data_IF_463003457201
#
_entry.id   IF_463003457201
#
_cell.length_a   1.000
_cell.length_b   1.000
_cell.length_c   1.000
_cell.angle_alpha   90.00
_cell.angle_beta   90.00
_cell.angle_gamma   90.00
#
_symmetry.space_group_name_H-M   'P 1'
#
loop_
_entity.id
_entity.type
_entity.pdbx_description
1 polymer ?
#
# COMPACT_ATOMS: atom_id res chain seq x y z
N UNK A 1 10.68 23.35 11.07
CA UNK A 1 11.84 23.22 10.21
C UNK A 1 13.21 23.45 10.08
N UNK A 2 13.44 23.46 11.21
CA UNK A 2 14.86 24.92 10.45
C UNK A 2 16.09 24.05 10.69
N UNK A 3 16.38 22.71 11.42
CA UNK A 3 17.78 21.68 11.65
C UNK A 3 17.54 21.02 9.99
N UNK A 4 18.91 20.98 9.95
CA UNK A 4 18.76 19.77 9.04
C UNK A 4 19.44 18.17 9.71
N UNK A 5 18.76 17.13 9.06
CA UNK A 5 18.26 16.11 9.37
C UNK A 5 19.08 15.04 8.80
N UNK A 6 19.51 13.92 9.17
CA UNK A 6 20.27 12.58 8.88
C UNK A 6 19.70 11.34 9.30
N UNK A 7 19.59 10.55 8.03
CA UNK A 7 19.69 9.21 8.08
C UNK A 7 20.09 8.47 7.39
N UNK A 8 20.28 7.18 7.20
CA UNK A 8 20.67 5.87 6.64
C UNK A 8 19.31 5.45 5.78
N UNK A 9 19.71 6.15 4.24
CA UNK A 9 18.25 5.72 3.22
C UNK A 9 18.60 4.00 2.31
N UNK A 10 19.72 3.33 2.99
CA UNK A 10 19.66 1.66 2.77
C UNK A 10 19.06 1.30 3.86
N UNK A 11 18.66 0.22 3.41
CA UNK A 11 17.83 -1.08 5.00
C UNK A 11 19.20 -1.64 5.55
N UNK A 12 19.02 -1.72 7.12
CA UNK A 12 20.45 -1.91 8.09
C UNK A 12 20.48 -2.82 7.70
N UNK A 13 21.94 -3.42 7.81
CA UNK A 13 22.97 -4.61 7.82
C UNK A 13 24.16 -4.33 7.22
N UNK A 14 24.84 -5.41 6.32
CA UNK A 14 26.12 -5.37 6.17
C UNK A 14 25.48 -5.64 4.27
N UNK A 15 26.41 -4.53 3.35
CA UNK A 15 26.40 -4.64 2.02
C UNK A 15 27.18 -4.16 1.74
N UNK A 16 27.68 -3.47 0.21
CA UNK A 16 29.03 -3.02 -0.64
C UNK A 16 28.70 -1.72 -0.34
N UNK A 17 27.30 -1.18 -0.37
CA UNK A 17 27.52 0.40 -0.34
C UNK A 17 25.96 0.65 0.80
N UNK A 18 26.47 1.55 1.14
CA UNK A 18 24.85 2.68 1.89
C UNK A 18 24.90 4.00 1.81
N UNK A 19 23.83 4.26 1.69
CA UNK A 19 23.31 5.56 2.23
C UNK A 19 22.76 6.46 2.97
N UNK A 20 24.15 7.31 3.45
CA UNK A 20 23.52 8.11 4.10
C UNK A 20 22.88 9.63 3.42
N UNK A 21 21.37 10.03 4.31
CA UNK A 21 21.21 11.26 3.37
C UNK A 21 21.22 12.01 4.28
N UNK A 22 21.23 13.43 3.97
CA UNK A 22 20.94 14.74 4.91
C UNK A 22 20.41 15.81 3.67
N UNK A 23 19.21 16.44 4.37
CA UNK A 23 18.30 17.20 4.08
C UNK A 23 18.21 18.51 4.95
N UNK A 24 18.31 19.75 4.39
CA UNK A 24 17.93 21.08 5.61
C UNK A 24 19.00 22.08 5.01
N UNK A 25 18.83 23.39 5.46
CA UNK A 25 19.47 24.60 5.30
C UNK A 25 21.06 24.51 5.69
N UNK A 26 21.46 23.85 6.46
CA UNK A 26 22.91 23.31 7.05
C UNK A 26 23.72 22.66 6.19
N UNK A 27 22.73 21.97 5.55
CA UNK A 27 23.63 20.49 4.15
C UNK A 27 24.96 21.42 3.94
N UNK A 28 25.09 22.44 3.16
CA UNK A 28 26.04 22.68 2.89
C UNK A 28 27.17 23.00 3.41
N UNK A 29 27.23 23.63 4.81
CA UNK A 29 27.98 23.39 5.77
C UNK A 29 28.48 22.40 6.31
N UNK A 30 27.45 21.57 6.53
CA UNK A 30 28.06 20.10 7.36
C UNK A 30 29.39 19.64 6.29
N UNK A 31 28.57 19.14 5.02
CA UNK A 31 29.31 19.01 4.15
C UNK A 31 30.77 19.45 3.60
N UNK A 32 30.89 20.67 3.66
CA UNK A 32 32.26 21.94 3.73
C UNK A 32 32.92 20.97 4.74
N UNK A 33 32.76 21.24 5.91
CA UNK A 33 33.42 20.70 6.64
C UNK A 33 33.61 18.93 7.44
N UNK A 34 32.84 18.65 6.78
CA UNK A 34 32.89 17.07 6.79
C UNK A 34 33.98 16.53 5.92
N UNK A 35 34.02 16.88 4.85
CA UNK A 35 34.29 16.49 2.92
C UNK A 35 35.47 17.62 3.01
N UNK A 36 35.49 19.04 3.43
CA UNK A 36 36.26 20.05 2.80
C UNK A 36 36.20 20.33 1.26
N UNK A 37 34.78 19.88 0.76
CA UNK A 37 34.26 20.22 -0.49
C UNK A 37 32.99 21.43 -0.25
N UNK A 38 33.15 22.24 -1.69
CA UNK A 38 32.14 23.00 -1.85
C UNK A 38 31.13 22.12 -2.84
N UNK A 39 29.29 22.66 -2.22
CA UNK A 39 28.83 21.82 -2.57
C UNK A 39 28.12 22.33 -3.86
N UNK A 40 27.82 21.92 -4.50
CA UNK A 40 27.67 22.04 -6.00
C UNK A 40 26.64 21.48 -6.38
N UNK A 41 25.67 21.63 -7.34
CA UNK A 41 23.98 21.49 -7.85
C UNK A 41 24.63 20.12 -8.43
N UNK A 42 24.07 19.08 -8.47
CA UNK A 42 24.01 18.37 -9.41
C UNK A 42 25.48 17.50 -9.61
N UNK A 43 26.43 17.57 -8.72
CA UNK A 43 27.44 16.82 -9.06
C UNK A 43 27.56 15.84 -7.82
N UNK A 44 28.42 14.61 -8.64
CA UNK A 44 29.10 13.57 -7.24
C UNK A 44 30.53 13.50 -7.26
N UNK A 45 30.99 14.10 -6.02
CA UNK A 45 32.61 13.94 -5.90
C UNK A 45 33.00 12.92 -4.89
N UNK A 46 33.83 12.45 -5.54
CA UNK A 46 34.77 11.49 -4.36
C UNK A 46 35.43 12.11 -3.36
N UNK A 47 35.19 12.08 -2.12
CA UNK A 47 36.10 12.64 -0.86
C UNK A 47 35.98 11.89 0.33
N UNK A 48 37.19 12.06 0.91
CA UNK A 48 37.86 11.31 2.24
C UNK A 48 37.49 11.89 3.42
N UNK A 49 37.03 11.41 4.66
CA UNK A 49 36.51 11.94 5.69
C UNK A 49 37.04 10.91 7.28
N UNK A 50 37.87 11.49 7.82
CA UNK A 50 38.32 11.10 9.53
C UNK A 50 36.75 10.21 10.33
N UNK A 51 37.34 8.88 10.04
CA UNK A 51 35.74 8.70 10.96
C UNK A 51 36.12 8.73 12.27
N UNK A 52 37.86 8.35 12.51
CA UNK A 52 38.33 8.45 14.00
C UNK A 52 39.82 8.80 13.73
N UNK A 53 40.67 9.00 14.67
CA UNK A 53 42.40 9.20 14.40
C UNK A 53 43.03 7.90 13.54
N UNK A 54 42.14 7.00 13.49
CA UNK A 54 43.23 5.58 13.17
C UNK A 54 42.28 5.30 11.84
N UNK A 55 41.09 5.55 11.19
CA UNK A 55 40.25 5.32 10.24
C UNK A 55 39.68 6.60 9.51
N UNK A 56 39.77 6.49 7.80
CA UNK A 56 39.41 7.77 7.39
C UNK A 56 38.75 6.37 6.36
N UNK A 57 37.82 7.06 5.56
CA UNK A 57 36.31 6.31 4.93
C UNK A 57 36.40 7.29 3.51
N UNK A 58 36.36 6.72 2.52
CA UNK A 58 36.53 7.35 0.79
C UNK A 58 35.14 6.99 0.65
N UNK A 59 34.06 8.29 0.67
CA UNK A 59 32.80 8.31 0.28
C UNK A 59 32.33 9.41 -1.05
N UNK A 60 31.53 8.52 -1.90
CA UNK A 60 30.87 9.12 -3.08
C UNK A 60 29.80 10.29 -2.69
N UNK A 61 30.08 11.62 -2.93
CA UNK A 61 28.90 12.60 -2.19
C UNK A 61 28.07 13.15 -3.44
N UNK A 62 26.81 13.18 -3.38
CA UNK A 62 26.08 14.13 -4.55
C UNK A 62 25.14 14.89 -3.71
N UNK A 63 24.91 15.94 -4.08
CA UNK A 63 24.81 17.31 -4.19
C UNK A 63 23.42 17.76 -4.76
N UNK A 64 22.47 18.16 -4.01
CA UNK A 64 21.14 18.67 -4.65
C UNK A 64 20.71 20.01 -3.99
N UNK A 65 20.84 20.88 -4.82
CA UNK A 65 19.89 22.12 -4.21
C UNK A 65 18.54 22.44 -4.44
N UNK A 66 18.11 22.30 -3.36
CA UNK A 66 16.92 23.49 -3.27
C UNK A 66 16.29 24.20 -4.05
N UNK A 67 15.54 24.64 -4.64
CA UNK A 67 13.82 23.09 -4.76
C UNK A 67 14.23 21.79 -5.56
N UNK A 68 15.51 21.82 -6.32
CA UNK A 68 15.73 20.49 -7.50
C UNK A 68 16.31 19.71 -6.90
N UNK A 69 15.79 19.04 -5.50
CA UNK A 69 15.96 18.03 -4.70
C UNK A 69 14.47 16.93 -4.08
N UNK A 70 14.24 16.03 -3.44
CA UNK A 70 13.79 14.96 -2.87
C UNK A 70 12.76 16.09 -1.87
N UNK A 71 13.44 16.24 -1.33
CA UNK A 71 13.02 17.06 0.32
C UNK A 71 12.61 18.75 -0.54
N UNK A 72 13.07 19.64 -1.70
CA UNK A 72 12.87 20.69 -1.66
C UNK A 72 13.76 21.47 -0.80
N UNK A 73 14.32 20.76 -0.43
CA UNK A 73 15.27 21.44 0.64
C UNK A 73 17.09 21.25 -0.02
N UNK A 74 18.37 21.84 0.58
CA UNK A 74 19.06 21.28 0.46
C UNK A 74 19.42 19.60 0.76
N UNK A 75 19.87 18.65 -0.48
CA UNK A 75 20.18 17.91 -0.07
C UNK A 75 21.53 16.98 -0.14
N UNK A 76 22.18 16.35 0.99
CA UNK A 76 23.76 15.35 0.27
C UNK A 76 23.59 13.87 0.74
N UNK A 77 23.61 13.17 -0.34
CA UNK A 77 23.66 11.83 -0.43
C UNK A 77 25.46 11.40 -0.57
N UNK A 78 25.42 10.43 0.70
CA UNK A 78 26.87 10.13 1.17
C UNK A 78 26.47 8.43 0.72
N UNK A 79 27.14 8.53 -0.15
CA UNK A 79 27.41 6.99 -0.21
C UNK A 79 29.07 6.20 0.09
N UNK A 80 28.36 5.38 0.94
CA UNK A 80 29.84 4.75 1.89
C UNK A 80 30.56 3.01 1.75
N UNK A 81 31.36 2.53 2.58
CA UNK A 81 30.85 1.52 2.53
C UNK A 81 29.82 0.82 3.38
N UNK A 82 29.07 -0.14 3.11
CA UNK A 82 28.13 -0.72 3.74
C UNK A 82 28.35 -1.65 4.91
N UNK A 83 28.69 -1.20 6.05
CA UNK A 83 29.24 -1.35 7.35
C UNK A 83 28.48 -0.34 8.01
N UNK A 84 27.79 -1.51 9.12
CA UNK A 84 26.94 -0.43 10.65
C UNK A 84 27.99 0.15 11.49
N UNK A 85 28.76 0.10 11.45
CA UNK A 85 29.82 1.25 12.18
C UNK A 85 30.43 2.03 11.77
N UNK A 86 30.59 2.21 10.27
CA UNK A 86 30.87 3.11 9.71
C UNK A 86 29.96 4.04 9.34
N UNK A 87 28.03 3.60 8.60
CA UNK A 87 27.18 4.33 8.65
C UNK A 87 26.97 5.57 10.29
N UNK A 88 27.16 4.24 11.11
CA UNK A 88 27.08 4.90 12.63
C UNK A 88 27.98 6.07 12.91
N UNK A 89 29.32 6.04 12.78
CA UNK A 89 30.17 7.23 12.52
C UNK A 89 30.19 8.60 11.72
N UNK A 90 29.49 7.97 10.56
CA UNK A 90 29.24 9.49 10.03
C UNK A 90 28.01 10.12 10.25
N UNK A 91 26.88 8.87 10.85
CA UNK A 91 25.40 10.01 11.15
C UNK A 91 25.79 10.54 12.65
N UNK A 92 26.80 10.31 13.50
CA UNK A 92 27.06 10.62 14.57
C UNK A 92 27.95 11.81 13.98
N UNK A 93 28.69 12.14 12.96
CA UNK A 93 29.58 13.40 12.36
C UNK A 93 28.67 14.39 11.92
N UNK A 94 27.77 13.85 11.58
CA UNK A 94 26.79 15.06 11.06
C UNK A 94 26.03 15.58 12.24
N UNK A 95 25.65 14.43 13.10
CA UNK A 95 25.14 15.25 14.66
C UNK A 95 25.88 16.23 15.31
N UNK A 96 27.16 15.79 15.14
CA UNK A 96 28.58 16.42 15.71
C UNK A 96 28.30 18.00 15.10
N UNK A 97 28.26 18.39 14.04
CA UNK A 97 27.66 19.40 13.17
C UNK A 97 26.82 20.10 12.81
N UNK A 98 25.81 19.54 13.62
CA UNK A 98 24.14 20.37 13.96
C UNK A 98 23.10 19.74 13.00
N UNK A 99 23.17 19.01 12.44
CA UNK A 99 22.23 17.91 11.90
C UNK A 99 21.11 16.86 13.06
N UNK A 100 20.35 16.46 13.09
CA UNK A 100 20.18 15.33 13.94
C UNK A 100 19.39 14.31 13.05
N UNK A 101 19.07 13.15 14.06
CA UNK A 101 18.34 11.95 13.54
C UNK A 101 16.97 12.23 12.67
N UNK A 102 16.80 11.80 11.49
CA UNK A 102 15.37 12.40 10.86
C UNK A 102 14.13 11.15 11.39
N UNK A 103 13.04 11.45 11.77
CA UNK A 103 12.22 10.99 12.50
C UNK A 103 11.96 10.06 11.60
N UNK A 104 10.69 8.95 11.45
CA UNK A 104 10.06 7.63 10.05
C UNK A 104 9.27 9.05 9.76
N UNK A 105 9.39 8.63 7.97
CA UNK A 105 9.24 9.36 6.97
C UNK A 105 9.64 10.78 6.79
N UNK A 106 10.51 11.78 7.49
CA UNK A 106 10.53 12.91 7.85
C UNK A 106 11.53 13.50 6.23
N UNK A 107 11.92 13.15 5.38
CA UNK A 107 12.00 13.11 4.25
C UNK A 107 11.31 13.31 3.37
N UNK A 108 10.12 12.34 2.92
CA UNK A 108 8.72 12.27 2.26
C UNK A 108 8.21 13.36 3.00
N UNK A 109 7.77 13.48 3.99
CA UNK A 109 7.37 14.92 4.85
C UNK A 109 7.62 15.84 4.17
N UNK A 110 9.00 16.35 4.13
CA UNK A 110 9.62 17.67 4.18
C UNK A 110 9.24 17.63 2.95
N UNK A 111 8.97 16.69 1.76
CA UNK A 111 8.82 16.62 0.32
C UNK A 111 7.58 17.28 0.22
N UNK A 112 6.46 17.04 1.00
CA UNK A 112 5.18 17.24 1.13
C UNK A 112 4.95 18.43 1.56
N UNK A 113 5.13 19.03 2.67
CA UNK A 113 5.45 20.96 3.02
C UNK A 113 6.03 21.76 2.54
N UNK A 114 6.83 20.82 1.14
CA UNK A 114 7.30 22.16 0.57
C UNK A 114 7.28 21.88 -1.00
N UNK A 115 5.69 21.24 -0.86
CA UNK A 115 4.86 20.78 -2.24
C UNK A 115 5.65 20.31 -3.25
N UNK A 116 6.54 19.46 -3.14
CA UNK A 116 6.90 18.88 -4.35
C UNK A 116 6.22 17.41 -4.42
N UNK A 117 5.51 16.97 -3.87
CA UNK A 117 4.52 15.92 -3.67
C UNK A 117 3.44 15.88 -3.11
N UNK A 118 2.28 15.36 -3.72
CA UNK A 118 0.79 15.68 -2.46
C UNK A 118 0.85 14.63 -1.74
N UNK A 119 -0.14 14.22 -0.27
CA UNK A 119 -0.23 13.37 0.02
C UNK A 119 -0.28 12.03 0.01
N UNK A 120 -1.25 11.91 -1.60
CA UNK A 120 -1.42 10.65 -2.18
C UNK A 120 0.28 9.91 -2.52
N UNK A 121 0.80 10.42 -3.39
CA UNK A 121 1.99 10.71 -4.02
C UNK A 121 2.99 9.86 -2.63
N UNK A 122 2.72 10.63 -1.15
CA UNK A 122 3.79 10.36 -0.32
C UNK A 122 3.53 9.46 -0.03
N UNK A 123 2.21 8.82 0.29
CA UNK A 123 1.64 7.43 0.77
C UNK A 123 2.40 6.09 -0.27
N UNK A 124 2.04 6.71 -1.24
CA UNK A 124 2.60 5.63 -3.06
C UNK A 124 4.00 5.50 -3.12
N UNK A 125 4.92 6.06 -2.49
CA UNK A 125 6.06 6.02 -2.56
C UNK A 125 6.70 4.76 -1.49
N UNK A 126 6.11 4.43 0.05
CA UNK A 126 5.78 3.37 0.87
C UNK A 126 5.14 2.17 -0.62
N UNK A 127 3.95 2.65 -0.91
CA UNK A 127 3.53 1.67 -1.89
C UNK A 127 4.37 0.57 -2.52
N UNK A 128 5.02 1.85 -3.42
CA UNK A 128 6.05 1.03 -4.00
C UNK A 128 7.38 0.70 -3.60
N UNK A 129 7.72 0.92 -2.43
CA UNK A 129 8.58 0.25 -1.64
C UNK A 129 8.29 -1.37 -1.31
N UNK A 130 6.80 -1.53 -0.89
CA UNK A 130 6.76 -2.75 -0.12
C UNK A 130 5.85 -2.98 -0.73
N UNK A 131 5.98 -2.80 -2.44
CA UNK A 131 4.71 -3.43 -3.55
C UNK A 131 5.68 -4.84 -3.34
N UNK A 132 4.94 -6.30 -3.63
CA UNK A 132 5.15 -7.72 -3.41
C UNK A 132 4.89 -8.04 -4.48
N UNK A 133 4.16 -7.24 -5.52
CA UNK A 133 3.22 -8.12 -6.58
C UNK A 133 3.66 -6.68 -8.22
N UNK A 134 4.27 -7.86 -9.68
CA UNK A 134 4.71 -6.86 -10.49
C UNK A 134 3.16 -5.68 -10.99
N UNK A 135 2.02 -6.45 -10.47
CA UNK A 135 0.84 -5.27 -10.78
C UNK A 135 0.95 -4.43 -9.33
N UNK A 136 1.26 -4.80 -7.98
CA UNK A 136 1.19 -3.46 -7.14
C UNK A 136 2.59 -2.17 -7.42
N UNK A 137 3.26 -2.85 -8.06
CA UNK A 137 4.94 -1.83 -7.99
C UNK A 137 4.38 -1.24 -9.10
N UNK A 138 3.80 -1.90 -10.30
CA UNK A 138 3.31 -0.67 -11.86
C UNK A 138 2.11 0.22 -10.71
N UNK A 139 1.38 -0.17 -10.44
CA UNK A 139 0.19 0.44 -9.88
C UNK A 139 0.77 1.61 -8.82
N UNK A 140 1.56 1.39 -8.05
CA UNK A 140 2.25 2.59 -6.90
C UNK A 140 3.15 3.45 -7.86
N UNK A 141 4.17 2.46 -8.81
CA UNK A 141 4.64 3.34 -9.27
C UNK A 141 3.91 4.99 -10.15
N UNK A 142 2.63 4.32 -10.77
CA UNK A 142 1.64 5.29 -11.33
C UNK A 142 1.12 6.51 -10.77
N UNK A 143 1.06 6.20 -9.17
CA UNK A 143 0.53 7.40 -8.25
C UNK A 143 1.65 7.85 -7.64
N UNK A 144 2.90 7.31 -7.18
CA UNK A 144 4.15 8.31 -7.07
C UNK A 144 3.94 9.47 -8.44
N UNK A 145 3.86 8.89 -9.45
CA UNK A 145 4.08 9.88 -10.88
C UNK A 145 3.23 11.09 -10.88
N UNK A 146 1.90 10.49 -9.79
CA UNK A 146 0.46 11.69 -9.79
C UNK A 146 -0.39 11.30 -10.30
N UNK A 147 -0.15 10.26 -11.09
CA UNK A 147 -1.96 9.51 -11.71
C UNK A 147 -2.97 9.73 -10.56
N UNK A 148 -3.08 9.16 -9.83
CA UNK A 148 -4.26 9.19 -8.87
C UNK A 148 -4.53 10.60 -8.33
N UNK A 149 -3.40 11.21 -8.24
CA UNK A 149 -4.06 12.92 -7.68
C UNK A 149 -4.57 13.44 -8.84
N UNK A 150 -4.27 13.49 -10.56
CA UNK A 150 -4.68 14.06 -11.34
C UNK A 150 -6.21 13.00 -11.68
N UNK A 151 -6.27 11.97 -11.36
CA UNK A 151 -8.35 11.40 -11.14
C UNK A 151 -8.79 12.16 -9.82
N UNK A 152 -7.88 12.01 -8.95
CA UNK A 152 -8.59 13.35 -8.04
C UNK A 152 -9.33 14.51 -8.75
N UNK A 153 -8.46 15.35 -9.37
CA UNK A 153 -8.74 16.62 -9.75
C UNK A 153 -9.67 16.81 -10.56
N UNK A 154 -10.12 15.47 -11.23
CA UNK A 154 -10.63 15.35 -12.44
C UNK A 154 -12.05 15.33 -11.84
N UNK A 155 -12.53 14.72 -10.60
CA UNK A 155 -13.51 14.41 -10.02
C UNK A 155 -13.97 15.93 -9.33
N UNK A 156 -12.41 16.81 -8.60
CA UNK A 156 -13.68 17.67 -8.33
C UNK A 156 -13.33 19.00 -9.40
N UNK A 157 -12.98 18.81 -9.95
CA UNK A 157 -13.43 20.07 -11.20
C UNK A 157 -14.81 20.01 -11.95
N UNK A 158 -15.07 18.54 -11.94
CA UNK A 158 -16.52 18.30 -12.10
C UNK A 158 -17.28 18.50 -10.99
N UNK A 159 -17.28 18.82 -9.25
CA UNK A 159 -17.80 19.03 -8.08
C UNK A 159 -17.80 20.22 -8.48
N UNK A 160 -16.86 20.91 -8.26
CA UNK A 160 -16.53 22.46 -8.21
C UNK A 160 -17.42 23.18 -9.68
N UNK A 161 -17.71 22.39 -10.70
CA UNK A 161 -18.48 23.38 -12.04
C UNK A 161 -19.93 22.90 -11.24
N UNK A 162 -20.22 22.21 -10.46
CA UNK A 162 -21.88 21.98 -10.28
C UNK A 162 -21.70 23.40 -9.00
N UNK A 163 -20.79 23.64 -8.04
CA UNK A 163 -21.27 24.21 -7.27
C UNK A 163 -21.20 25.97 -7.48
N UNK A 164 -20.32 25.98 -8.52
CA UNK A 164 -20.49 27.26 -9.12
C UNK A 164 -21.97 27.88 -9.80
N UNK A 165 -22.59 26.62 -10.49
CA UNK A 165 -23.78 27.31 -10.60
C UNK A 165 -24.87 26.96 -9.61
N UNK A 166 -24.29 25.96 -8.66
CA UNK A 166 -25.16 25.89 -7.63
C UNK A 166 -25.41 27.18 -6.96
N UNK A 167 -23.84 28.02 -6.39
CA UNK A 167 -24.07 28.90 -5.64
C UNK A 167 -23.97 30.33 -6.02
N UNK A 168 -23.56 30.77 -7.37
CA UNK A 168 -24.23 31.49 -8.40
C UNK A 168 -26.20 31.82 -7.96
N UNK A 169 -26.76 30.77 -8.49
CA UNK A 169 -28.00 30.28 -8.56
C UNK A 169 -28.35 31.52 -7.40
N UNK A 170 -27.79 31.34 -5.91
CA UNK A 170 -28.18 31.76 -4.43
C UNK A 170 -27.63 33.35 -4.67
N UNK A 171 -26.62 33.45 -4.87
CA UNK A 171 -25.88 35.02 -4.76
C UNK A 171 -26.86 35.79 -5.97
N UNK A 172 -27.23 35.44 -6.96
CA UNK A 172 -28.13 36.11 -8.05
C UNK A 172 -29.64 36.13 -7.91
N UNK A 173 -30.10 35.32 -7.18
CA UNK A 173 -31.78 35.28 -6.63
C UNK A 173 -32.56 36.07 -6.78
N UNK A 174 -32.51 37.79 -6.82
CA UNK A 174 -33.12 38.92 -6.90
C UNK A 174 -32.73 39.23 -8.36
N UNK A 175 -32.10 38.92 -9.17
CA UNK A 175 -31.93 39.07 -10.65
C UNK A 175 -33.06 38.17 -11.51
N UNK A 176 -33.79 38.48 -12.41
CA UNK A 176 -34.11 37.60 -13.77
C UNK A 176 -33.34 37.12 -14.22
N UNK A 177 -32.71 36.37 -13.77
CA UNK A 177 -31.33 35.31 -14.77
C UNK A 177 -32.37 33.88 -14.31
N UNK A 178 -32.22 33.41 -15.72
CA UNK A 178 -33.04 32.34 -16.41
C UNK A 178 -32.39 31.29 -16.12
N UNK A 179 -31.98 30.74 -14.64
CA UNK A 179 -31.57 29.70 -14.35
C UNK A 179 -31.89 28.78 -14.65
N UNK A 180 -30.89 27.83 -15.42
CA UNK A 180 -31.51 26.23 -15.93
C UNK A 180 -30.90 25.22 -14.98
N UNK A 181 -32.43 25.09 -14.31
CA UNK A 181 -32.08 23.46 -12.83
C UNK A 181 -31.74 22.22 -14.22
N UNK A 182 -32.08 22.10 -15.06
CA UNK A 182 -32.52 20.72 -16.05
C UNK A 182 -31.08 20.93 -16.11
N UNK A 183 -30.11 21.82 -16.56
CA UNK A 183 -28.53 21.90 -16.82
C UNK A 183 -27.87 21.31 -15.47
N UNK A 184 -28.30 21.73 -14.09
CA UNK A 184 -27.55 21.67 -13.07
C UNK A 184 -28.27 20.43 -12.47
N UNK A 185 -29.17 19.99 -12.88
CA UNK A 185 -29.50 18.60 -12.22
C UNK A 185 -29.05 17.30 -13.24
N UNK A 186 -28.84 17.83 -14.86
CA UNK A 186 -27.77 17.01 -15.78
C UNK A 186 -26.33 16.93 -15.06
N UNK A 187 -25.74 17.65 -15.10
CA UNK A 187 -24.22 17.82 -15.10
C UNK A 187 -24.44 16.91 -13.22
N UNK A 188 -24.82 17.29 -12.28
CA UNK A 188 -25.12 16.68 -10.96
C UNK A 188 -25.24 14.87 -11.02
N UNK A 189 -26.24 14.20 -12.30
CA UNK A 189 -26.50 13.38 -12.41
C UNK A 189 -25.28 12.45 -13.25
N UNK A 190 -24.35 13.57 -14.06
CA UNK A 190 -22.99 12.40 -14.57
C UNK A 190 -22.01 12.50 -13.34
N UNK A 191 -21.60 13.80 -12.96
CA UNK A 191 -20.68 13.52 -11.32
C UNK A 191 -20.84 12.41 -10.49
N UNK A 192 -22.25 12.12 -10.30
CA UNK A 192 -22.60 11.08 -9.46
C UNK A 192 -22.20 9.69 -10.08
N UNK A 193 -22.08 9.66 -11.76
CA UNK A 193 -21.48 8.13 -12.07
C UNK A 193 -20.20 8.12 -11.96
N UNK A 194 -19.69 9.39 -12.27
CA UNK A 194 -17.90 9.64 -12.30
C UNK A 194 -17.65 9.65 -11.12
N UNK A 195 -18.25 9.51 -9.81
CA UNK A 195 -17.73 9.05 -8.92
C UNK A 195 -17.69 7.79 -8.10
N UNK A 196 -19.05 7.13 -8.62
CA UNK A 196 -19.28 5.84 -8.53
C UNK A 196 -18.09 4.65 -9.37
N UNK A 197 -18.06 5.50 -10.02
CA UNK A 197 -16.80 4.74 -11.43
C UNK A 197 -15.30 5.02 -11.01
N UNK A 198 -15.20 6.42 -9.58
CA UNK A 198 -13.61 6.39 -8.97
C UNK A 198 -13.89 5.75 -8.12
N UNK A 199 -15.10 5.27 -7.05
CA UNK A 199 -14.67 4.69 -5.84
C UNK A 199 -14.56 3.27 -6.37
N UNK A 200 -14.89 1.95 -7.12
CA UNK A 200 -14.61 0.92 -7.85
C UNK A 200 -13.67 0.96 -8.15
N UNK A 201 -12.58 1.89 -9.20
CA UNK A 201 -10.94 1.98 -9.31
C UNK A 201 -10.64 2.22 -8.15
N UNK A 202 -10.98 2.99 -6.89
CA UNK A 202 -10.43 2.92 -5.50
C UNK A 202 -10.51 1.98 -5.01
N UNK A 203 -11.43 0.74 -5.19
CA UNK A 203 -11.23 -0.67 -4.91
C UNK A 203 -10.40 -1.24 -5.59
N UNK A 204 -10.63 -1.37 -6.81
CA UNK A 204 -9.11 -1.84 -7.01
C UNK A 204 -8.32 -1.84 -6.60
N UNK A 205 -7.58 -0.33 -6.72
CA UNK A 205 -6.61 -0.23 -6.45
C UNK A 205 -5.91 -0.39 -5.06
N UNK A 206 -6.53 -0.47 -4.21
CA UNK A 206 -6.67 -1.26 -2.72
C UNK A 206 -6.13 -2.75 -2.41
N UNK A 207 -7.38 -3.45 -3.54
CA UNK A 207 -7.31 -5.07 -3.88
C UNK A 207 -5.52 -5.45 -3.84
N UNK A 208 -5.09 -4.51 -5.04
CA UNK A 208 -3.71 -4.72 -5.91
C UNK A 208 -2.91 -4.29 -4.89
N UNK A 209 -2.85 -3.65 -3.99
CA UNK A 209 -2.01 -3.78 -2.88
C UNK A 209 -2.27 -4.24 -1.75
N UNK A 210 -2.60 -5.14 -1.27
CA UNK A 210 -3.48 -5.99 -0.09
C UNK A 210 -2.74 -7.15 -0.54
N UNK A 211 -2.19 -7.38 0.63
CA UNK A 211 -1.54 -9.02 0.62
C UNK A 211 -2.71 -10.10 0.71
N UNK A 212 -2.61 -10.99 -0.13
CA UNK A 212 -3.60 -12.07 -0.42
C UNK A 212 -3.61 -13.28 0.33
N UNK A 213 -4.73 -13.39 1.34
CA UNK A 213 -4.78 -14.37 2.19
C UNK A 213 -5.52 -15.52 1.76
N UNK A 214 -4.74 -16.38 1.94
CA UNK A 214 -5.23 -17.81 1.27
C UNK A 214 -5.29 -19.08 2.10
N UNK A 215 -6.54 -19.51 2.30
CA UNK A 215 -7.06 -20.60 4.11
C UNK A 215 -6.93 -21.95 2.86
N UNK A 216 -6.44 -22.91 3.19
CA UNK A 216 -5.93 -24.10 2.95
C UNK A 216 -7.49 -24.85 4.07
N UNK A 217 -8.19 -25.45 3.54
CA UNK A 217 -9.23 -26.13 4.43
C UNK A 217 -9.67 -27.55 4.18
N UNK A 218 -10.41 -28.28 4.92
CA UNK A 218 -11.03 -29.52 4.44
C UNK A 218 -10.64 -30.34 5.54
N UNK A 219 -11.02 -32.07 5.45
CA UNK A 219 -10.86 -33.09 6.50
C UNK A 219 -9.70 -33.39 6.52
N UNK A 220 -9.45 -34.30 8.00
CA UNK A 220 -8.09 -34.46 8.20
C UNK A 220 -7.59 -35.78 7.06
N UNK A 221 -6.46 -35.72 6.92
CA UNK A 221 -5.33 -36.72 6.19
C UNK A 221 -5.58 -36.52 4.48
N UNK A 222 -6.71 -35.47 4.10
CA UNK A 222 -6.36 -35.39 2.45
C UNK A 222 -5.59 -34.72 1.84
N UNK A 223 -4.02 -34.09 2.68
CA UNK A 223 -2.86 -33.71 2.46
C UNK A 223 -3.05 -32.19 2.22
N UNK A 224 -3.80 -31.42 3.03
CA UNK A 224 -3.52 -29.98 3.29
C UNK A 224 -2.08 -29.31 3.45
N UNK A 225 -1.41 -29.96 4.27
CA UNK A 225 0.08 -29.57 4.57
C UNK A 225 0.72 -29.90 3.57
N UNK A 226 0.79 -31.00 2.76
CA UNK A 226 1.97 -31.10 1.28
C UNK A 226 1.50 -30.73 0.19
N UNK A 227 -0.09 -30.24 0.35
CA UNK A 227 0.03 -28.95 -0.96
C UNK A 227 0.38 -27.47 -0.47
N UNK A 228 0.05 -27.28 1.12
CA UNK A 228 0.88 -25.85 0.98
C UNK A 228 2.66 -26.09 1.05
N UNK A 229 3.05 -27.28 1.67
CA UNK A 229 4.17 -27.41 1.12
C UNK A 229 4.44 -27.11 -0.25
N UNK A 230 4.33 -27.83 -1.23
CA UNK A 230 4.75 -27.72 -2.26
C UNK A 230 4.33 -26.53 -3.08
N UNK A 231 3.48 -25.33 -2.56
CA UNK A 231 2.72 -24.32 -3.63
C UNK A 231 4.19 -23.42 -2.25
N UNK A 232 4.77 -23.82 -1.33
CA UNK A 232 5.96 -22.90 -0.47
C UNK A 232 7.50 -23.37 -1.47
N UNK A 233 7.22 -24.10 -2.30
CA UNK A 233 8.21 -24.76 -2.79
C UNK A 233 10.17 -24.95 -1.99
N UNK A 234 11.14 -25.39 -2.34
CA UNK A 234 12.55 -25.19 -1.96
C UNK A 234 13.16 -24.45 -2.47
N UNK A 235 12.85 -23.18 -3.45
CA UNK A 235 13.44 -21.77 -3.39
C UNK A 235 12.60 -20.95 -3.02
N UNK A 236 11.29 -20.88 -2.67
CA UNK A 236 10.62 -20.05 -2.60
C UNK A 236 10.70 -18.98 -0.76
N UNK A 237 11.34 -19.78 -0.41
CA UNK A 237 11.65 -19.55 1.53
C UNK A 237 12.76 -18.34 1.46
N UNK A 238 12.15 -16.90 1.46
CA UNK A 238 12.22 -15.97 2.28
C UNK A 238 11.46 -16.78 3.53
N UNK A 239 12.08 -17.24 4.11
CA UNK A 239 11.10 -18.19 5.63
C UNK A 239 11.88 -16.95 6.40
N UNK A 240 11.50 -15.53 6.71
CA UNK A 240 11.59 -14.93 7.94
C UNK A 240 10.54 -15.78 9.01
N UNK A 241 10.47 -16.96 9.77
CA UNK A 241 10.95 -17.55 11.05
C UNK A 241 10.88 -16.29 12.29
N UNK A 242 10.01 -15.55 11.86
CA UNK A 242 9.47 -14.68 12.81
C UNK A 242 9.15 -15.88 13.99
N UNK A 243 9.86 -16.31 14.96
CA UNK A 243 10.15 -16.98 16.05
C UNK A 243 9.48 -15.61 17.19
N UNK A 244 8.84 -15.63 17.43
CA UNK A 244 7.80 -14.87 18.83
C UNK A 244 6.67 -14.80 18.91
N UNK A 245 6.31 -15.67 19.33
CA UNK A 245 4.65 -16.29 20.14
C UNK A 245 3.90 -17.17 19.60
N UNK A 246 3.95 -18.23 20.65
CA UNK A 246 3.41 -19.07 20.58
C UNK A 246 2.08 -19.43 20.55
N UNK A 247 1.54 -18.35 20.35
CA UNK A 247 -0.16 -18.80 19.55
C UNK A 247 -0.64 -17.82 18.25
N UNK A 248 0.15 -17.64 17.31
CA UNK A 248 -0.41 -17.69 15.87
C UNK A 248 -0.84 -18.58 14.93
N UNK A 249 -1.82 -18.61 14.11
CA UNK A 249 -1.53 -19.59 12.69
C UNK A 249 0.05 -20.13 12.46
N UNK A 250 -0.44 -20.81 12.40
CA UNK A 250 1.30 -21.51 10.89
C UNK A 250 0.75 -20.76 9.12
N UNK A 251 1.73 -19.80 9.31
CA UNK A 251 1.31 -19.51 7.84
C UNK A 251 2.81 -18.92 6.87
N UNK A 252 2.71 -19.11 5.69
CA UNK A 252 3.48 -19.39 4.90
C UNK A 252 3.36 -17.92 3.70
N UNK A 253 4.47 -17.40 3.34
CA UNK A 253 4.56 -16.06 2.49
C UNK A 253 4.53 -16.91 1.22
N UNK A 254 4.21 -17.21 0.09
CA UNK A 254 4.66 -17.38 -1.07
C UNK A 254 4.15 -16.33 -1.93
N UNK A 255 5.34 -16.85 -3.19
CA UNK A 255 5.10 -16.33 -4.69
C UNK A 255 4.13 -16.88 -5.32
N UNK A 256 3.43 -16.71 -5.26
CA UNK A 256 2.82 -17.28 -6.86
C UNK A 256 2.66 -16.36 -8.26
N UNK A 257 3.27 -16.97 -9.00
CA UNK A 257 3.72 -15.99 -10.86
C UNK A 257 4.61 -14.32 -9.58
N UNK A 258 3.60 -13.65 -9.54
CA UNK A 258 3.60 -12.06 -9.22
C UNK A 258 3.26 -12.00 -8.23
N UNK A 259 2.56 -12.52 -7.57
CA UNK A 259 1.90 -12.56 -6.61
C UNK A 259 2.12 -12.68 -5.30
N UNK A 260 2.28 -11.72 -3.89
CA UNK A 260 2.60 -12.68 -3.17
C UNK A 260 0.82 -13.17 -2.35
N UNK A 261 1.28 -14.08 -1.56
CA UNK A 261 0.38 -15.17 -0.83
C UNK A 261 0.17 -15.28 0.58
N UNK A 262 -0.21 -15.04 1.53
CA UNK A 262 -0.47 -15.66 2.75
C UNK A 262 -1.18 -16.52 2.99
N UNK A 263 -0.22 -17.69 2.99
CA UNK A 263 -1.61 -19.34 2.99
C UNK A 263 -1.19 -19.92 4.62
N UNK A 264 -2.44 -20.28 4.91
CA UNK A 264 -2.42 -20.63 6.48
C UNK A 264 -3.22 -21.96 5.88
N UNK A 265 -2.17 -22.90 7.10
CA UNK A 265 -3.02 -24.17 7.07
C UNK A 265 -4.20 -24.42 8.66
N UNK A 266 -5.49 -24.71 8.41
CA UNK A 266 -6.21 -24.79 9.29
C UNK A 266 -5.69 -26.24 9.92
N UNK A 267 -5.14 -27.03 9.70
CA UNK A 267 -4.87 -27.97 10.57
C UNK A 267 -3.78 -28.18 11.65
N UNK A 268 -3.16 -26.80 11.17
CA UNK A 268 -2.13 -26.44 12.27
C UNK A 268 -2.81 -25.75 13.55
N UNK A 269 -3.47 -25.72 13.68
CA UNK A 269 -4.65 -25.10 14.75
C UNK A 269 -5.40 -26.01 15.96
N UNK A 270 -5.51 -27.33 15.14
CA UNK A 270 -6.09 -28.65 16.12
C UNK A 270 -4.88 -29.63 16.96
N UNK A 271 -3.95 -29.49 16.66
CA UNK A 271 -2.70 -30.48 16.95
C UNK A 271 -2.40 -30.11 18.52
N UNK A 272 -3.25 -29.62 19.06
CA UNK A 272 -2.19 -29.36 21.01
C UNK A 272 -3.82 -29.38 21.39
N UNK A 273 -3.81 -30.31 22.29
CA UNK A 273 -4.65 -30.51 23.70
C UNK A 273 -6.51 -30.45 23.98
N UNK A 274 -6.51 -31.59 24.07
CA UNK A 274 -8.06 -31.86 24.41
C UNK A 274 -9.02 -30.76 25.24
N UNK A 275 -10.02 -30.61 25.35
CA UNK A 275 -10.93 -29.80 26.22
C UNK A 275 -11.46 -28.41 25.97
N UNK A 276 -10.43 -27.49 26.60
CA UNK A 276 -11.05 -25.98 26.04
C UNK A 276 -10.70 -25.14 25.18
N UNK A 277 -9.47 -26.11 24.23
CA UNK A 277 -8.55 -25.04 23.42
C UNK A 277 -9.22 -25.79 22.10
N UNK A 278 -10.16 -26.69 21.86
CA UNK A 278 -10.63 -27.08 20.68
C UNK A 278 -12.39 -25.89 20.00
N UNK A 279 -12.80 -25.31 21.07
CA UNK A 279 -13.63 -24.27 20.91
C UNK A 279 -12.93 -23.04 20.54
N UNK A 280 -11.92 -22.58 20.90
CA UNK A 280 -11.16 -21.50 20.87
C UNK A 280 -10.53 -21.83 19.14
N UNK A 281 -9.98 -23.17 18.98
CA UNK A 281 -8.97 -23.13 17.17
C UNK A 281 -10.34 -23.40 16.40
N UNK A 282 -11.33 -23.68 16.93
CA UNK A 282 -12.55 -23.49 16.09
C UNK A 282 -13.07 -21.92 15.58
N UNK A 283 -13.44 -20.99 16.64
CA UNK A 283 -13.26 -19.93 16.08
C UNK A 283 -12.39 -18.83 15.47
N UNK A 284 -10.90 -19.47 15.52
CA UNK A 284 -9.85 -18.62 15.12
C UNK A 284 -9.91 -19.18 13.55
N UNK A 285 -10.46 -20.92 13.18
CA UNK A 285 -10.28 -21.21 11.74
C UNK A 285 -11.23 -20.29 11.59
N UNK A 286 -12.64 -20.33 12.25
CA UNK A 286 -13.66 -19.73 11.35
C UNK A 286 -13.43 -17.82 11.41
N UNK A 287 -13.01 -17.19 11.82
CA UNK A 287 -11.94 -15.84 11.89
C UNK A 287 -11.48 -15.84 10.39
N UNK A 288 -10.20 -16.87 10.28
CA UNK A 288 -9.17 -17.09 9.33
C UNK A 288 -10.16 -17.21 8.34
N UNK A 289 -11.31 -18.40 8.04
CA UNK A 289 -12.11 -18.20 6.54
C UNK A 289 -12.66 -16.93 6.50
N UNK A 290 -13.32 -16.48 7.55
CA UNK A 290 -14.30 -15.51 7.47
C UNK A 290 -13.62 -13.77 6.58
N UNK A 291 -12.33 -13.82 7.07
CA UNK A 291 -10.90 -13.07 6.30
C UNK A 291 -10.39 -13.46 5.28
N UNK A 292 -10.83 -14.56 4.76
CA UNK A 292 -10.01 -14.82 3.38
C UNK A 292 -9.99 -14.43 1.98
N UNK A 293 -9.13 -14.42 1.25
CA UNK A 293 -9.40 -13.40 -0.20
C UNK A 293 -9.68 -14.87 -1.37
N UNK A 294 -8.97 -16.28 -0.96
CA UNK A 294 -9.72 -17.32 -1.34
C UNK A 294 -9.33 -18.41 -0.45
N UNK A 295 -9.98 -19.75 -0.14
CA UNK A 295 -10.21 -20.99 0.27
C UNK A 295 -9.88 -22.02 -0.77
N UNK A 296 -8.98 -22.60 -0.46
CA UNK A 296 -8.47 -24.09 -1.44
C UNK A 296 -9.22 -25.07 -0.43
N UNK A 297 -10.48 -25.76 -1.00
CA UNK A 297 -11.13 -26.60 -0.13
C UNK A 297 -10.38 -28.07 -0.73
N UNK A 298 -9.87 -28.54 0.31
CA UNK A 298 -9.22 -29.78 -0.44
C UNK A 298 -9.66 -30.83 0.07
N UNK A 299 -10.34 -31.94 -0.96
CA UNK A 299 -11.16 -33.29 -0.82
C UNK A 299 -10.16 -34.41 -1.30
N UNK A 300 -10.49 -35.92 -0.92
CA UNK A 300 -9.89 -36.59 -1.40
C UNK A 300 -11.25 -37.86 -2.02
N UNK A 301 -10.59 -39.03 -2.36
CA UNK A 301 -11.61 -40.13 -2.75
C UNK A 301 -12.04 -40.34 -1.71
N UNK A 302 -11.83 -40.06 0.13
CA UNK A 302 -12.49 -40.76 0.92
C UNK A 302 -13.62 -39.78 1.23
N UNK A 303 -12.93 -38.31 0.83
CA UNK A 303 -14.18 -37.73 1.47
C UNK A 303 -14.76 -36.40 0.51
N UNK A 304 -15.25 -37.07 -0.21
CA UNK A 304 -15.55 -35.78 -1.70
C UNK A 304 -16.54 -35.29 -1.41
N UNK A 305 -17.57 -35.61 -0.39
CA UNK A 305 -18.76 -35.14 0.30
C UNK A 305 -18.54 -33.83 0.71
N UNK A 306 -17.52 -33.64 1.28
CA UNK A 306 -16.91 -32.32 2.31
C UNK A 306 -17.31 -30.76 1.39
N UNK A 307 -17.96 -30.46 1.86
CA UNK A 307 -18.47 -28.89 1.22
C UNK A 307 -18.60 -28.20 2.21
N UNK A 308 -17.76 -26.85 1.93
CA UNK A 308 -17.89 -25.57 2.86
C UNK A 308 -18.98 -25.01 2.28
N UNK A 309 -19.71 -24.23 3.60
CA UNK A 309 -21.07 -23.73 3.41
C UNK A 309 -21.03 -22.50 1.83
N UNK A 310 -21.57 -22.73 0.86
CA UNK A 310 -20.88 -21.45 0.03
C UNK A 310 -20.66 -20.22 0.27
N UNK A 311 -19.46 -19.88 0.01
CA UNK A 311 -19.00 -18.50 -0.24
C UNK A 311 -18.27 -18.75 -2.09
N UNK A 312 -18.46 -17.18 -2.02
CA UNK A 312 -18.18 -16.82 -3.76
C UNK A 312 -16.45 -17.72 -3.74
N UNK A 313 -15.65 -17.16 -2.88
CA UNK A 313 -14.40 -17.23 -3.03
C UNK A 313 -13.54 -18.98 -2.89
N UNK A 314 -14.23 -19.69 -3.22
CA UNK A 314 -13.55 -21.13 -2.79
C UNK A 314 -13.45 -21.88 -4.17
N UNK A 315 -11.98 -22.44 -4.23
CA UNK A 315 -11.41 -23.77 -5.08
C UNK A 315 -11.56 -25.01 -4.76
N UNK A 316 -12.01 -25.58 -5.27
CA UNK A 316 -11.87 -26.86 -5.00
C UNK A 316 -10.51 -28.02 -5.59
N UNK A 317 -10.13 -28.38 -4.66
CA UNK A 317 -8.79 -29.44 -4.89
C UNK A 317 -8.67 -30.48 -4.43
N UNK A 318 -8.86 -31.27 -6.01
CA UNK A 318 -9.11 -33.05 -5.35
C UNK A 318 -7.60 -33.45 -5.76
N UNK A 319 -6.75 -33.91 -3.99
CA UNK A 319 -5.38 -34.47 -4.25
C UNK A 319 -5.78 -35.59 -4.24
N UNK A 320 -4.52 -36.35 -3.82
CA UNK A 320 -4.24 -38.02 -4.13
C UNK A 320 -4.84 -38.09 -5.18
N UNK A 321 -4.68 -37.68 -6.84
CA UNK A 321 -5.31 -38.38 -8.28
C UNK A 321 -3.92 -39.46 -8.57
N UNK A 322 -3.02 -39.92 -7.83
CA UNK A 322 -2.42 -40.89 -8.08
C UNK A 322 -3.18 -42.00 -7.46
N UNK A 323 -4.00 -42.16 -6.58
CA UNK A 323 -4.42 -43.14 -6.00
C UNK A 323 -6.26 -43.36 -5.95
N UNK A 324 -6.78 -42.34 -6.35
CA UNK A 324 -7.87 -42.04 -6.78
C UNK A 324 -8.51 -41.41 -7.64
N UNK A 325 -9.89 -41.27 -8.24
CA UNK A 325 -9.89 -40.28 -9.31
C UNK A 325 -11.39 -39.61 -8.72
N UNK A 326 -11.21 -38.30 -9.38
CA UNK A 326 -12.42 -37.87 -8.58
C UNK A 326 -13.94 -37.89 -9.45
N UNK A 327 -14.55 -37.72 -8.73
CA UNK A 327 -16.21 -37.86 -9.13
C UNK A 327 -16.29 -37.01 -10.61
N UNK A 328 -17.66 -37.63 -11.50
CA UNK A 328 -17.78 -37.62 -13.14
C UNK A 328 -18.32 -36.05 -12.92
N UNK A 329 -18.70 -35.22 -11.92
CA UNK A 329 -18.81 -33.60 -11.97
C UNK A 329 -18.06 -32.94 -11.11
N UNK A 330 -16.61 -33.47 -10.92
CA UNK A 330 -16.16 -32.19 -10.00
C UNK A 330 -15.47 -31.41 -10.60
N UNK A 331 -16.16 -30.06 -10.02
CA UNK A 331 -15.77 -28.69 -10.48
C UNK A 331 -14.74 -27.99 -9.68
N UNK A 332 -13.43 -28.06 -10.08
CA UNK A 332 -12.26 -27.81 -9.41
C UNK A 332 -10.82 -28.38 -9.91
N UNK A 333 -9.87 -28.44 -9.68
CA UNK A 333 -8.48 -28.57 -10.04
C UNK A 333 -8.38 -29.67 -9.09
N UNK A 334 -7.41 -30.86 -9.83
CA UNK A 334 -7.38 -32.07 -9.56
C UNK A 334 -6.02 -32.25 -9.53
N UNK A 335 -5.29 -32.54 -8.68
CA UNK A 335 -3.79 -32.88 -8.50
C UNK A 335 -3.11 -33.83 -7.47
N UNK A 336 -2.29 -34.47 -7.50
CA UNK A 336 -1.37 -35.22 -6.91
C UNK A 336 -0.05 -34.20 -6.08
N UNK A 337 -0.29 -33.83 -4.70
CA UNK A 337 0.66 -33.41 -3.85
C UNK A 337 2.05 -34.54 -3.83
N UNK A 338 1.67 -35.90 -3.54
CA UNK A 338 3.01 -36.57 -3.70
C UNK A 338 3.33 -36.86 -4.88
N UNK A 339 3.08 -36.59 -6.06
CA UNK A 339 3.48 -36.94 -7.54
C UNK A 339 3.98 -35.59 -8.16
N UNK A 340 3.61 -34.31 -7.26
CA UNK A 340 3.92 -33.47 -7.88
C UNK A 340 3.16 -32.88 -9.30
N UNK A 341 1.88 -33.29 -9.27
CA UNK A 341 1.07 -33.50 -10.44
C UNK A 341 0.22 -32.69 -10.35
N UNK A 342 0.25 -31.67 -11.34
CA UNK A 342 -0.74 -30.67 -11.83
C UNK A 342 -0.99 -29.33 -10.85
N UNK A 343 0.15 -29.27 -10.20
CA UNK A 343 0.20 -28.27 -9.73
C UNK A 343 0.39 -26.88 -10.39
N UNK A 344 0.93 -26.23 -11.16
CA UNK A 344 1.47 -25.52 -11.92
C UNK A 344 -0.45 -25.00 -12.50
N UNK A 345 -1.24 -25.89 -12.66
CA UNK A 345 -2.51 -25.73 -12.88
C UNK A 345 -3.55 -25.20 -11.67
N UNK A 346 -3.15 -25.71 -10.58
CA UNK A 346 -3.24 -25.36 -9.09
C UNK A 346 -2.77 -23.83 -9.26
N UNK A 347 -1.72 -23.58 -9.51
CA UNK A 347 -1.03 -21.64 -8.89
C UNK A 347 -1.78 -21.33 -10.36
N UNK A 348 -2.13 -21.47 -11.76
CA UNK A 348 -2.61 -20.90 -12.43
C UNK A 348 -4.57 -20.87 -12.07
N UNK A 349 -4.88 -21.22 -11.46
CA UNK A 349 -6.06 -21.11 -11.22
C UNK A 349 -6.14 -19.98 -9.57
N UNK A 350 -5.32 -20.38 -8.48
CA UNK A 350 -5.18 -19.56 -7.64
C UNK A 350 -5.00 -17.60 -8.24
N UNK A 351 -3.61 -17.93 -9.43
CA UNK A 351 -3.64 -16.60 -9.70
C UNK A 351 -4.75 -16.23 -10.38
N UNK A 352 -5.85 -16.48 -11.10
CA UNK A 352 -6.57 -16.29 -11.71
C UNK A 352 -7.87 -15.28 -10.87
N UNK A 353 -7.97 -16.54 -9.66
CA UNK A 353 -9.04 -16.04 -8.99
C UNK A 353 -8.37 -14.56 -8.02
N UNK A 354 -7.48 -14.53 -7.53
CA UNK A 354 -6.71 -13.55 -6.80
C UNK A 354 -6.28 -12.10 -7.60
N UNK A 355 -5.71 -12.66 -8.74
CA UNK A 355 -5.55 -11.24 -9.46
C UNK A 355 -6.67 -10.70 -10.05
N UNK A 356 -8.08 -11.22 -10.58
CA UNK A 356 -9.25 -10.91 -11.24
C UNK A 356 -8.90 -10.42 -12.44
N UNK A 357 -9.84 -9.56 -12.95
CA UNK A 357 -9.22 -9.10 -14.41
C UNK A 357 -8.57 -7.24 -14.50
N UNK A 358 -7.88 -7.35 -13.36
CA UNK A 358 -7.11 -6.62 -12.74
C UNK A 358 -5.93 -6.19 -13.62
N UNK A 359 -5.91 -6.34 -15.11
CA UNK A 359 -4.69 -6.07 -15.56
C UNK A 359 -4.57 -4.35 -16.16
N UNK A 360 -5.84 -3.60 -15.63
CA UNK A 360 -5.57 -2.00 -15.57
C UNK A 360 -5.98 -1.25 -14.80
N UNK A 361 -5.57 -1.91 -13.26
CA UNK A 361 -5.52 -0.63 -12.30
C UNK A 361 -4.55 0.37 -12.41
N UNK A 362 -5.23 1.64 -12.47
CA UNK A 362 -4.51 2.90 -12.86
C UNK A 362 -3.53 3.60 -11.77
N UNK A 363 -3.95 2.94 -10.62
CA UNK A 363 -3.04 3.60 -9.47
C UNK A 363 -3.09 2.47 -8.27
N UNK A 364 -2.50 2.84 -7.52
CA UNK A 364 -2.61 2.54 -5.97
C UNK A 364 -3.15 2.94 -4.70
N UNK A 365 -3.99 2.67 -4.28
CA UNK A 365 -5.32 3.63 -3.42
C UNK A 365 -5.21 2.67 -2.08
N UNK A 366 -5.70 3.50 -0.79
CA UNK A 366 -5.66 3.21 0.61
C UNK A 366 -7.05 3.04 0.84
N UNK A 367 -7.76 2.48 2.61
CA UNK A 367 -8.39 2.02 2.84
C UNK A 367 -9.27 3.84 3.04
N UNK A 368 -8.38 4.86 3.48
CA UNK A 368 -8.26 6.23 4.12
C UNK A 368 -9.07 6.90 2.64
N UNK A 369 -8.12 7.00 1.78
CA UNK A 369 -8.68 7.52 0.30
C UNK A 369 -10.64 7.39 -0.29
N UNK A 370 -10.73 5.60 -0.16
CA UNK A 370 -11.98 5.44 0.15
C UNK A 370 -12.88 5.48 1.12
N UNK A 371 -12.54 5.78 2.71
CA UNK A 371 -13.23 6.36 3.33
C UNK A 371 -13.78 7.61 3.29
N UNK A 372 -12.51 8.54 2.70
CA UNK A 372 -13.15 10.19 2.09
C UNK A 372 -14.27 10.07 1.02
N UNK A 373 -13.66 9.24 -0.18
CA UNK A 373 -15.02 9.36 -1.21
C UNK A 373 -16.39 8.52 -0.39
N UNK A 374 -16.53 7.65 0.35
CA UNK A 374 -17.48 7.12 0.71
C UNK A 374 -18.46 8.75 2.03
N UNK A 375 -17.37 9.58 2.45
CA UNK A 375 -17.82 10.24 3.16
C UNK A 375 -18.47 11.43 2.38
N UNK A 376 -17.87 11.52 1.10
CA UNK A 376 -18.18 12.14 -0.13
C UNK A 376 -19.13 12.08 -0.67
N UNK A 377 -19.81 10.64 -1.10
CA UNK A 377 -21.10 10.17 -1.65
C UNK A 377 -22.15 10.06 -0.84
N UNK A 378 -22.12 9.78 0.66
CA UNK A 378 -22.98 10.42 1.54
C UNK A 378 -23.73 12.12 1.34
N UNK A 379 -22.62 12.46 1.28
CA UNK A 379 -23.02 14.18 1.19
C UNK A 379 -23.55 14.03 -0.33
N UNK A 380 -23.01 13.48 -1.08
CA UNK A 380 -24.07 13.47 -2.85
C UNK A 380 -25.20 13.36 -2.81
N UNK A 381 -25.84 12.12 -1.80
CA UNK A 381 -26.70 11.15 -1.81
C UNK A 381 -28.14 12.00 -0.78
N UNK A 382 -27.44 12.66 0.11
CA UNK A 382 -28.23 13.91 0.52
C UNK A 382 -28.42 14.88 0.14
N UNK A 383 -28.02 15.53 -1.06
CA UNK A 383 -27.98 16.49 -1.51
C UNK A 383 -29.72 16.37 -2.28
N UNK A 384 -30.38 17.06 -2.42
CA UNK A 384 -31.82 16.81 -3.48
C UNK A 384 -31.86 16.99 -4.50
N UNK A 385 -32.86 15.73 -4.81
CA UNK A 385 -32.74 15.26 -6.29
C UNK A 385 -34.05 15.97 -6.77
N UNK A 386 -34.59 16.31 -7.83
CA UNK A 386 -33.81 17.44 -8.02
C UNK A 386 -33.66 18.36 -7.64
N UNK A 387 -32.00 19.17 -8.05
CA UNK A 387 -32.15 20.59 -7.40
C UNK A 387 -32.70 21.32 -7.85
N UNK A 388 -33.91 22.20 -6.85
CA UNK A 388 -34.43 23.74 -7.72
C UNK A 388 -34.42 24.76 -6.31
N UNK A 389 -35.10 25.73 -6.99
CA UNK A 389 -35.05 26.77 -5.95
C UNK A 389 -35.06 27.04 -4.93
N UNK A 390 -36.29 26.13 -4.07
CA UNK A 390 -36.66 25.46 -3.17
C UNK A 390 -35.08 24.74 -2.11
N UNK A 391 -34.45 24.30 -2.47
CA UNK A 391 -33.57 23.65 -2.03
C UNK A 391 -32.04 23.56 -2.43
N UNK A 392 -32.24 24.73 -3.18
CA UNK A 392 -30.60 24.94 -3.73
C UNK A 392 -29.63 25.27 -2.43
N UNK A 393 -29.91 25.67 -1.03
CA UNK A 393 -28.79 25.86 0.00
C UNK A 393 -28.86 24.54 0.37
N UNK A 394 -29.67 24.13 0.67
CA UNK A 394 -29.28 22.61 0.76
C UNK A 394 -28.27 21.55 0.24
N UNK A 395 -28.30 22.07 -1.03
CA UNK A 395 -27.48 21.53 -2.20
C UNK A 395 -26.40 21.73 -1.98
N UNK A 396 -26.17 23.07 -1.95
CA UNK A 396 -24.88 23.91 -1.67
C UNK A 396 -24.01 23.89 -0.71
N UNK A 397 -24.55 23.08 0.36
CA UNK A 397 -23.58 22.57 1.38
C UNK A 397 -23.50 21.36 1.64
N UNK A 398 -24.01 20.66 0.98
CA UNK A 398 -23.95 19.25 0.57
C UNK A 398 -22.39 19.08 -0.08
N UNK A 399 -22.48 20.02 -1.33
CA UNK A 399 -21.17 20.04 -2.51
C UNK A 399 -20.07 20.61 -1.62
N UNK A 400 -20.50 21.76 -1.05
CA UNK A 400 -19.15 22.15 -0.65
C UNK A 400 -18.62 21.02 0.95
N UNK A 401 -19.35 20.26 1.42
CA UNK A 401 -18.92 19.13 2.46
C UNK A 401 -18.46 18.08 1.00
N UNK A 402 -18.57 17.25 -0.01
CA UNK A 402 -17.94 16.65 -0.37
C UNK A 402 -16.75 17.17 -1.00
N UNK A 403 -16.64 18.67 -1.50
CA UNK A 403 -15.51 19.18 -2.14
C UNK A 403 -14.19 18.87 -0.95
N UNK A 404 -14.48 19.25 0.31
CA UNK A 404 -14.13 19.14 1.36
C UNK A 404 -13.15 17.85 1.69
N UNK A 405 -14.00 16.64 1.57
CA UNK A 405 -13.75 15.26 1.82
C UNK A 405 -12.67 14.78 0.58
N UNK A 406 -13.14 15.05 -0.48
CA UNK A 406 -12.38 14.89 -1.59
C UNK A 406 -10.94 15.28 -1.47
N UNK A 407 -11.10 16.55 -1.42
CA UNK A 407 -9.59 17.67 -1.37
C UNK A 407 -8.62 16.72 -0.17
N UNK A 408 -9.62 16.58 1.02
CA UNK A 408 -8.32 15.87 1.98
C UNK A 408 -7.76 14.92 1.44
N UNK A 409 -8.12 13.71 0.20
CA UNK A 409 -7.56 12.99 -0.61
C UNK A 409 -6.20 13.63 -0.54
N UNK A 410 -5.56 14.80 -1.42
CA UNK A 410 -4.78 15.16 -1.62
C UNK A 410 -3.54 16.21 -0.59
N UNK A 411 -4.53 16.50 0.25
CA UNK A 411 -4.16 17.64 1.03
C UNK A 411 -5.70 17.87 2.29
N UNK A 412 -4.89 17.48 3.28
CA UNK A 412 -5.66 17.34 4.67
C UNK A 412 -6.01 18.73 4.83
N UNK A 413 -7.49 19.06 5.29
CA UNK A 413 -7.10 20.69 6.45
C UNK A 413 -6.70 20.60 7.70
N UNK A 414 -6.63 18.94 8.41
CA UNK A 414 -6.57 19.20 10.02
C UNK A 414 -5.04 18.45 9.81
N UNK A 415 -4.58 19.17 11.13
CA UNK A 415 -3.52 18.81 12.28
C UNK A 415 -2.29 17.83 11.83
N UNK A 416 -1.35 18.74 12.10
CA UNK A 416 -0.23 18.14 12.21
C UNK A 416 0.18 16.30 12.92
N UNK A 417 -1.05 16.51 14.08
CA UNK A 417 -0.94 14.94 14.08
C UNK A 417 -1.30 13.80 13.51
N UNK A 418 -2.34 14.48 12.29
CA UNK A 418 -3.19 13.17 11.71
C UNK A 418 -1.53 12.83 10.52
N UNK A 419 -0.96 14.15 10.06
CA UNK A 419 0.30 13.76 9.06
C UNK A 419 1.46 13.06 9.78
N UNK A 420 1.77 13.11 11.22
CA UNK A 420 2.69 12.72 12.35
C UNK A 420 2.55 10.83 12.35
N UNK A 421 0.80 10.92 11.71
CA UNK A 421 0.37 9.17 12.14
C UNK A 421 0.74 8.00 10.73
N UNK A 422 0.02 8.84 9.93
CA UNK A 422 0.66 8.71 8.64
C UNK A 422 1.94 8.13 8.14
N UNK A 423 3.28 9.42 8.65
CA UNK A 423 4.92 9.30 8.42
C UNK A 423 4.82 8.51 9.56
N UNK A 424 4.15 8.23 10.34
CA UNK A 424 5.66 7.22 11.51
C UNK A 424 5.60 5.81 10.70
N UNK A 425 4.66 5.54 9.80
CA UNK A 425 4.93 4.12 9.11
C UNK A 425 5.81 3.74 8.28
N UNK A 426 6.51 4.59 8.05
CA UNK A 426 7.54 4.90 7.09
C UNK A 426 8.65 4.47 7.93
N UNK A 427 9.94 4.10 7.11
CA UNK A 427 11.05 3.50 7.05
C UNK A 427 11.70 4.73 7.68
N UNK A 428 12.62 5.07 8.62
CA UNK A 428 13.62 5.87 9.23
C UNK A 428 14.97 6.29 7.38
N UNK A 429 14.88 7.46 7.13
CA UNK A 429 15.76 8.06 5.85
C UNK A 429 14.76 7.94 4.86
N UNK A 430 13.39 7.68 4.72
CA UNK A 430 12.70 8.12 3.57
C UNK A 430 11.51 9.38 4.00
#
# INVERSE_FOLDING_TARGET
>A
MDQAIVACSTPPGRGAISVVRISGKEVKRIINNLFSLEFDHGTSKVAETSLSEEFNEKCLISCFEGPSSYTGEDVAEISCHGNPLIVRALIQKCIELGARNANPGEFTQRAFLNNKIDLAQSEAVIDLINASSGAAMVAASKSVSGNFGENVDKILVSLRKIRILVESTIDFSDQDTNIDFMQINAIFKDFRRLLEDFDKRIEEGIRIMSEHRVVVAGPPNVGKSSIMNILSGEEASIVTEIKGTTRDPIYKKIQIKDLQVDIYDTAGINDETKDEIEKLGIDKSRSLIEGADLILEVVDGENGDFSLKKNENILKVFNKSDISSPPEEFDGVVVSALEKRNIGALEEKIYELLSGDGSDALFSARERHRNLVKKAFLEIDSCPDPIDMKNVDIAAEHLKLADIFLGDIKSPMSADDFLGEIFSTFCIGK
#
